data_IF_438747044962
#
_entry.id   IF_438747044962
#
_cell.length_a   1.000
_cell.length_b   1.000
_cell.length_c   1.000
_cell.angle_alpha   90.00
_cell.angle_beta   90.00
_cell.angle_gamma   90.00
#
_symmetry.space_group_name_H-M   'P 1'
#
loop_
_entity.id
_entity.type
_entity.pdbx_description
1 polymer ?
2 polymer ?
3 polymer ?
#
# COMPACT_ATOMS: atom_id res chain seq x y z
N UNK A 30 -18.57 -12.73 -3.12
CA UNK A 30 -18.83 -13.24 -1.77
C UNK A 30 -17.92 -12.61 -0.70
N UNK A 31 -18.46 -12.23 0.47
CA UNK A 31 -17.62 -11.94 1.67
C UNK A 31 -18.14 -12.08 3.11
N UNK A 32 -19.02 -11.20 3.55
CA UNK A 32 -19.99 -11.48 4.64
C UNK A 32 -19.53 -12.18 5.99
N UNK A 33 -19.84 -11.56 7.17
CA UNK A 33 -19.98 -12.36 8.42
C UNK A 33 -21.45 -12.87 8.43
N UNK A 34 -22.42 -12.04 8.79
CA UNK A 34 -23.78 -12.39 8.37
C UNK A 34 -23.75 -11.84 6.95
N UNK A 35 -23.34 -10.56 6.84
CA UNK A 35 -23.19 -9.91 5.54
C UNK A 35 -22.46 -8.53 5.49
N UNK A 36 -21.26 -8.52 4.89
CA UNK A 36 -20.78 -7.51 3.87
C UNK A 36 -20.22 -6.07 4.15
N UNK A 37 -20.95 -5.00 3.83
CA UNK A 37 -20.40 -3.62 4.00
C UNK A 37 -19.74 -3.43 5.36
N UNK A 38 -18.64 -2.67 5.42
CA UNK A 38 -17.94 -2.59 6.70
C UNK A 38 -18.89 -2.16 7.84
N UNK A 39 -19.69 -1.12 7.59
CA UNK A 39 -20.55 -0.57 8.64
C UNK A 39 -21.78 -1.40 8.96
N UNK A 40 -21.92 -2.56 8.32
CA UNK A 40 -22.95 -3.56 8.67
C UNK A 40 -22.32 -4.74 9.44
N UNK A 41 -21.08 -5.06 9.05
CA UNK A 41 -20.22 -5.96 9.79
C UNK A 41 -19.94 -5.36 11.19
N UNK A 42 -19.84 -4.04 11.29
CA UNK A 42 -19.72 -3.34 12.59
C UNK A 42 -20.94 -3.60 13.46
N UNK A 43 -22.12 -3.19 12.97
CA UNK A 43 -23.37 -3.39 13.70
C UNK A 43 -23.58 -4.85 14.16
N UNK A 44 -23.15 -5.82 13.34
CA UNK A 44 -23.30 -7.21 13.74
C UNK A 44 -22.34 -7.60 14.83
N UNK A 45 -21.10 -7.12 14.72
CA UNK A 45 -20.09 -7.40 15.75
C UNK A 45 -20.48 -6.69 17.02
N UNK A 46 -21.00 -5.47 16.87
CA UNK A 46 -21.56 -4.70 17.97
C UNK A 46 -22.57 -5.52 18.76
N UNK A 47 -23.72 -5.82 18.13
CA UNK A 47 -24.80 -6.58 18.81
C UNK A 47 -24.28 -7.90 19.38
N UNK A 48 -23.33 -8.55 18.71
CA UNK A 48 -22.69 -9.77 19.20
C UNK A 48 -21.95 -9.51 20.48
N UNK A 49 -20.81 -8.86 20.42
CA UNK A 49 -19.93 -8.78 21.57
C UNK A 49 -20.60 -8.15 22.81
N UNK A 50 -21.41 -7.11 22.62
CA UNK A 50 -22.03 -6.41 23.76
C UNK A 50 -23.07 -7.30 24.46
N UNK A 51 -24.15 -7.60 23.75
CA UNK A 51 -25.27 -8.33 24.34
C UNK A 51 -24.99 -9.77 24.79
N UNK A 52 -24.18 -10.50 24.00
CA UNK A 52 -24.02 -11.95 24.18
C UNK A 52 -23.28 -12.40 25.44
N UNK A 53 -22.01 -12.01 25.60
CA UNK A 53 -21.21 -12.42 26.78
C UNK A 53 -20.87 -13.91 26.82
N UNK A 54 -21.12 -14.58 25.68
CA UNK A 54 -20.94 -16.03 25.55
C UNK A 54 -19.87 -16.54 24.57
N UNK A 55 -19.29 -17.68 24.93
CA UNK A 55 -18.37 -18.33 24.03
C UNK A 55 -19.12 -19.24 23.03
N UNK A 56 -19.85 -18.69 22.06
CA UNK A 56 -20.33 -19.59 21.00
C UNK A 56 -19.14 -19.98 20.09
N UNK A 57 -18.56 -21.15 20.33
CA UNK A 57 -17.31 -21.52 19.67
C UNK A 57 -17.45 -21.65 18.13
N UNK A 58 -18.57 -22.22 17.69
CA UNK A 58 -18.92 -22.18 16.27
C UNK A 58 -18.61 -20.78 15.74
N UNK A 59 -19.17 -19.77 16.40
CA UNK A 59 -19.14 -18.37 15.98
C UNK A 59 -17.77 -17.69 15.92
N UNK A 60 -16.93 -17.93 16.95
CA UNK A 60 -15.54 -17.44 16.90
C UNK A 60 -14.90 -17.99 15.64
N UNK A 61 -15.10 -19.29 15.42
CA UNK A 61 -14.58 -19.92 14.22
C UNK A 61 -15.05 -19.20 12.95
N UNK A 62 -16.34 -18.94 12.81
CA UNK A 62 -16.87 -18.28 11.60
C UNK A 62 -16.29 -16.85 11.38
N UNK A 63 -15.77 -16.25 12.47
CA UNK A 63 -15.07 -14.96 12.38
C UNK A 63 -13.62 -15.14 11.87
N UNK A 64 -12.92 -16.13 12.43
CA UNK A 64 -11.64 -16.52 11.85
C UNK A 64 -11.74 -16.73 10.32
N UNK A 65 -12.76 -17.47 9.88
CA UNK A 65 -12.93 -17.76 8.44
C UNK A 65 -13.19 -16.48 7.63
N UNK A 66 -14.04 -15.62 8.19
CA UNK A 66 -14.28 -14.31 7.57
C UNK A 66 -13.02 -13.49 7.47
N UNK A 67 -12.20 -13.48 8.52
CA UNK A 67 -10.96 -12.74 8.51
C UNK A 67 -9.98 -13.29 7.51
N UNK A 68 -9.73 -14.59 7.57
CA UNK A 68 -8.78 -15.16 6.63
C UNK A 68 -9.25 -15.01 5.18
N UNK A 69 -10.57 -14.84 4.94
CA UNK A 69 -11.06 -14.66 3.55
C UNK A 69 -10.81 -13.26 3.07
N UNK A 70 -10.93 -12.28 3.98
CA UNK A 70 -10.46 -10.94 3.68
C UNK A 70 -8.99 -10.98 3.22
N UNK A 71 -8.22 -11.90 3.82
CA UNK A 71 -6.80 -12.06 3.42
C UNK A 71 -6.77 -12.51 1.96
N UNK A 72 -7.42 -13.64 1.65
CA UNK A 72 -7.47 -14.17 0.31
C UNK A 72 -8.06 -13.23 -0.74
N UNK A 73 -9.08 -12.44 -0.36
CA UNK A 73 -9.60 -11.40 -1.25
C UNK A 73 -8.75 -10.17 -1.35
N UNK A 74 -7.52 -10.24 -0.83
CA UNK A 74 -6.61 -9.10 -0.85
C UNK A 74 -7.30 -7.82 -0.34
N UNK A 75 -8.03 -7.93 0.77
CA UNK A 75 -8.78 -6.79 1.30
C UNK A 75 -8.32 -6.38 2.71
N UNK A 76 -7.09 -5.88 2.76
CA UNK A 76 -6.43 -5.67 4.03
C UNK A 76 -6.93 -4.49 4.86
N UNK A 77 -7.42 -3.44 4.19
CA UNK A 77 -7.98 -2.30 4.88
C UNK A 77 -9.14 -2.81 5.75
N UNK A 78 -9.94 -3.71 5.21
CA UNK A 78 -11.11 -4.16 5.95
C UNK A 78 -10.67 -5.12 7.06
N UNK A 79 -9.63 -5.89 6.78
CA UNK A 79 -9.09 -6.83 7.75
C UNK A 79 -8.61 -6.09 8.99
N UNK A 80 -8.12 -4.87 8.76
CA UNK A 80 -7.54 -4.09 9.84
C UNK A 80 -8.60 -3.33 10.61
N UNK A 81 -9.67 -2.94 9.93
CA UNK A 81 -10.68 -2.19 10.65
C UNK A 81 -11.44 -3.13 11.57
N UNK A 82 -11.58 -4.38 11.11
CA UNK A 82 -12.32 -5.39 11.84
C UNK A 82 -11.45 -5.83 13.01
N UNK A 83 -10.18 -6.11 12.75
CA UNK A 83 -9.33 -6.55 13.83
C UNK A 83 -9.22 -5.48 14.91
N UNK A 84 -9.13 -4.22 14.49
CA UNK A 84 -8.98 -3.09 15.42
C UNK A 84 -10.27 -2.84 16.21
N UNK A 85 -11.40 -2.93 15.52
CA UNK A 85 -12.70 -2.76 16.13
C UNK A 85 -13.01 -3.87 17.17
N UNK A 86 -12.67 -5.11 16.82
CA UNK A 86 -12.81 -6.20 17.74
C UNK A 86 -11.85 -6.09 18.94
N UNK A 87 -10.72 -5.41 18.78
CA UNK A 87 -9.84 -5.15 19.91
C UNK A 87 -10.56 -4.20 20.90
N UNK A 88 -11.07 -3.06 20.40
CA UNK A 88 -11.82 -2.08 21.18
C UNK A 88 -12.95 -2.77 21.95
N UNK A 89 -13.92 -3.36 21.25
CA UNK A 89 -15.05 -4.00 21.91
C UNK A 89 -14.76 -5.22 22.79
N UNK A 90 -13.72 -6.00 22.49
CA UNK A 90 -13.48 -7.23 23.26
C UNK A 90 -12.50 -7.04 24.43
N UNK A 91 -11.54 -6.15 24.28
CA UNK A 91 -10.54 -5.92 25.32
C UNK A 91 -11.14 -5.24 26.56
N UNK A 92 -12.14 -4.40 26.35
CA UNK A 92 -12.70 -3.63 27.45
C UNK A 92 -13.19 -4.60 28.48
N UNK A 93 -13.78 -5.69 27.99
CA UNK A 93 -14.05 -6.85 28.81
C UNK A 93 -15.32 -7.59 28.41
N UNK A 94 -16.31 -7.54 29.31
CA UNK A 94 -17.41 -8.53 29.41
C UNK A 94 -16.83 -9.83 30.00
N UNK A 95 -16.24 -9.67 31.19
CA UNK A 95 -15.46 -10.73 31.86
C UNK A 95 -14.11 -10.88 31.16
N UNK A 96 -13.98 -11.91 30.31
CA UNK A 96 -12.67 -12.33 29.82
C UNK A 96 -12.76 -13.37 28.72
N UNK A 97 -13.94 -13.97 28.59
CA UNK A 97 -14.19 -14.93 27.52
C UNK A 97 -13.78 -14.27 26.20
N UNK A 98 -14.27 -13.04 26.00
CA UNK A 98 -13.90 -12.17 24.87
C UNK A 98 -12.46 -11.75 24.81
N UNK A 99 -11.70 -12.04 25.86
CA UNK A 99 -10.29 -11.69 25.85
C UNK A 99 -9.46 -12.81 25.25
N UNK A 100 -9.88 -14.05 25.43
CA UNK A 100 -9.15 -15.16 24.88
C UNK A 100 -9.57 -15.36 23.45
N UNK A 101 -10.84 -15.08 23.18
CA UNK A 101 -11.43 -15.10 21.86
C UNK A 101 -10.61 -14.23 20.93
N UNK A 102 -10.55 -12.94 21.24
CA UNK A 102 -9.75 -12.03 20.42
C UNK A 102 -8.34 -12.57 20.18
N UNK A 103 -7.69 -13.04 21.25
CA UNK A 103 -6.34 -13.55 21.15
C UNK A 103 -6.35 -14.64 20.12
N UNK A 104 -7.26 -15.58 20.27
CA UNK A 104 -7.41 -16.69 19.33
C UNK A 104 -7.62 -16.29 17.86
N UNK A 105 -8.49 -15.31 17.62
CA UNK A 105 -8.72 -14.81 16.26
C UNK A 105 -7.43 -14.16 15.72
N UNK A 106 -6.80 -13.32 16.53
CA UNK A 106 -5.56 -12.67 16.11
C UNK A 106 -4.53 -13.70 15.70
N UNK A 107 -4.40 -14.79 16.47
CA UNK A 107 -3.39 -15.84 16.24
C UNK A 107 -3.48 -16.43 14.83
N UNK A 108 -4.70 -16.77 14.44
CA UNK A 108 -4.94 -17.44 13.21
C UNK A 108 -4.84 -16.45 12.07
N UNK A 109 -5.39 -15.26 12.23
CA UNK A 109 -5.22 -14.26 11.18
C UNK A 109 -3.72 -14.08 10.89
N UNK A 110 -2.95 -13.92 11.93
CA UNK A 110 -1.52 -13.68 11.81
C UNK A 110 -0.70 -14.82 11.15
N UNK A 111 -1.04 -16.08 11.39
CA UNK A 111 -0.28 -17.19 10.76
C UNK A 111 -0.54 -17.22 9.27
N UNK A 112 -1.78 -16.85 8.91
CA UNK A 112 -2.22 -16.86 7.54
C UNK A 112 -1.56 -15.66 6.83
N UNK A 113 -1.65 -14.47 7.45
CA UNK A 113 -0.92 -13.31 6.91
C UNK A 113 0.54 -13.60 6.73
N UNK A 114 1.18 -14.24 7.71
CA UNK A 114 2.57 -14.57 7.58
C UNK A 114 2.89 -15.43 6.36
N UNK A 115 1.99 -16.33 5.99
CA UNK A 115 2.22 -17.14 4.78
C UNK A 115 1.79 -16.47 3.52
N UNK A 116 0.85 -15.57 3.57
CA UNK A 116 0.41 -15.11 2.29
C UNK A 116 0.95 -13.73 1.95
N UNK A 117 1.36 -12.97 2.97
CA UNK A 117 2.04 -11.68 2.71
C UNK A 117 3.48 -11.63 3.25
N UNK A 118 3.87 -12.58 4.11
CA UNK A 118 5.24 -12.61 4.65
C UNK A 118 5.35 -11.48 5.64
N UNK A 119 4.22 -11.18 6.28
CA UNK A 119 4.12 -10.06 7.19
C UNK A 119 3.07 -10.31 8.26
N UNK A 120 3.39 -9.95 9.49
CA UNK A 120 2.43 -9.90 10.59
C UNK A 120 1.78 -8.52 10.57
N UNK A 121 0.54 -8.39 11.03
CA UNK A 121 -0.13 -7.08 11.12
C UNK A 121 0.43 -6.17 12.25
N UNK A 122 -0.42 -5.49 13.01
CA UNK A 122 -0.02 -4.28 13.74
C UNK A 122 -0.83 -4.02 15.04
N UNK A 123 -0.33 -3.06 15.83
CA UNK A 123 -0.63 -2.86 17.29
C UNK A 123 -0.35 -4.14 18.08
N UNK B 26 -9.81 -1.57 -24.63
CA UNK B 26 -8.71 -0.68 -25.11
C UNK B 26 -8.23 0.36 -24.08
N UNK B 27 -9.16 0.74 -23.20
CA UNK B 27 -8.92 1.43 -21.91
C UNK B 27 -7.58 1.17 -21.17
N UNK B 28 -6.78 0.23 -21.67
CA UNK B 28 -5.48 0.00 -21.09
C UNK B 28 -4.80 1.34 -20.81
N UNK B 29 -4.82 2.25 -21.77
CA UNK B 29 -3.99 3.44 -21.67
C UNK B 29 -4.56 4.55 -20.77
N UNK B 30 -5.86 4.56 -20.53
CA UNK B 30 -6.45 5.66 -19.80
C UNK B 30 -6.32 5.35 -18.30
N UNK B 31 -6.47 4.08 -17.96
CA UNK B 31 -6.22 3.70 -16.58
C UNK B 31 -4.75 3.95 -16.18
N UNK B 32 -3.82 3.65 -17.11
CA UNK B 32 -2.39 3.90 -16.94
C UNK B 32 -2.13 5.38 -16.76
N UNK B 33 -2.79 6.15 -17.60
CA UNK B 33 -2.89 7.59 -17.49
C UNK B 33 -3.30 7.88 -16.06
N UNK B 34 -4.46 7.37 -15.62
CA UNK B 34 -5.02 7.82 -14.34
C UNK B 34 -4.07 7.53 -13.20
N UNK B 35 -3.56 6.28 -13.21
CA UNK B 35 -2.61 5.78 -12.21
C UNK B 35 -1.29 6.51 -12.16
N UNK B 36 -0.76 6.87 -13.33
CA UNK B 36 0.49 7.63 -13.31
C UNK B 36 0.33 9.00 -12.70
N UNK B 37 -0.68 9.76 -13.13
CA UNK B 37 -1.00 11.00 -12.45
C UNK B 37 -1.11 10.79 -10.89
N UNK B 38 -1.72 9.69 -10.47
CA UNK B 38 -1.88 9.37 -9.05
C UNK B 38 -0.55 9.07 -8.36
N UNK B 39 0.25 8.17 -8.90
CA UNK B 39 1.46 7.71 -8.24
C UNK B 39 2.41 8.90 -8.08
N UNK B 40 2.44 9.79 -9.08
CA UNK B 40 3.28 11.01 -8.93
C UNK B 40 2.86 11.76 -7.66
N UNK B 41 1.56 12.03 -7.55
CA UNK B 41 1.08 12.72 -6.36
C UNK B 41 1.51 11.97 -5.10
N UNK B 42 1.20 10.68 -5.06
CA UNK B 42 1.49 9.89 -3.87
C UNK B 42 2.99 9.78 -3.56
N UNK B 43 3.84 9.58 -4.58
CA UNK B 43 5.27 9.54 -4.32
C UNK B 43 5.73 10.85 -3.63
N UNK B 44 5.31 11.99 -4.18
CA UNK B 44 5.82 13.28 -3.72
C UNK B 44 5.48 13.43 -2.25
N UNK B 45 4.20 13.17 -1.95
CA UNK B 45 3.62 13.25 -0.61
C UNK B 45 4.32 12.36 0.40
N UNK B 46 4.76 11.18 -0.07
CA UNK B 46 5.42 10.24 0.80
C UNK B 46 6.79 10.79 1.15
N UNK B 47 7.47 11.38 0.17
CA UNK B 47 8.80 11.92 0.44
C UNK B 47 8.69 13.10 1.38
N UNK B 48 7.61 13.84 1.28
CA UNK B 48 7.36 14.90 2.23
C UNK B 48 7.02 14.37 3.61
N UNK B 49 5.99 13.53 3.72
CA UNK B 49 5.48 13.05 5.02
C UNK B 49 6.51 12.18 5.77
N UNK B 50 7.30 11.41 5.02
CA UNK B 50 8.38 10.64 5.62
C UNK B 50 9.66 11.45 5.80
N UNK B 51 9.66 12.70 5.35
CA UNK B 51 10.81 13.60 5.54
C UNK B 51 12.10 13.08 4.89
N UNK B 52 11.97 12.53 3.69
CA UNK B 52 13.10 12.03 2.91
C UNK B 52 13.83 13.20 2.23
N UNK B 53 13.14 14.33 2.19
CA UNK B 53 13.68 15.59 1.72
C UNK B 53 13.12 16.69 2.61
N UNK B 54 13.94 17.71 2.84
CA UNK B 54 13.68 18.83 3.74
C UNK B 54 12.42 19.56 3.34
N UNK B 55 11.68 20.02 4.34
CA UNK B 55 10.37 20.65 4.12
C UNK B 55 10.38 21.67 2.98
N UNK B 56 11.52 22.31 2.80
CA UNK B 56 11.62 23.53 2.04
C UNK B 56 11.60 23.47 0.53
N UNK B 57 11.76 22.28 -0.05
CA UNK B 57 11.69 22.12 -1.52
C UNK B 57 10.28 21.74 -1.95
N UNK B 58 9.39 21.61 -0.98
CA UNK B 58 8.03 21.25 -1.30
C UNK B 58 7.18 22.48 -1.34
N UNK B 59 6.23 22.50 -2.26
CA UNK B 59 5.27 23.57 -2.34
C UNK B 59 3.87 22.99 -2.12
N UNK B 60 3.04 23.66 -1.32
CA UNK B 60 1.65 23.28 -1.12
C UNK B 60 0.95 23.18 -2.47
N UNK B 61 0.13 22.13 -2.65
CA UNK B 61 -0.74 22.04 -3.80
C UNK B 61 -2.06 21.39 -3.42
N UNK B 62 -2.99 21.45 -4.36
CA UNK B 62 -4.25 20.75 -4.26
C UNK B 62 -4.31 19.67 -5.37
N UNK B 63 -4.55 18.43 -4.98
CA UNK B 63 -4.79 17.37 -5.97
C UNK B 63 -5.90 16.50 -5.46
N UNK B 64 -6.74 16.01 -6.39
CA UNK B 64 -7.98 15.33 -6.05
C UNK B 64 -8.69 16.09 -4.93
N UNK B 65 -8.55 17.42 -4.98
CA UNK B 65 -9.08 18.30 -3.94
C UNK B 65 -8.55 18.03 -2.54
N UNK B 66 -7.33 17.52 -2.43
CA UNK B 66 -6.71 17.32 -1.14
C UNK B 66 -5.48 18.24 -0.99
N UNK B 67 -5.22 18.73 0.25
CA UNK B 67 -3.92 19.39 0.44
C UNK B 67 -2.80 18.37 0.26
N UNK B 68 -1.88 18.66 -0.65
CA UNK B 68 -0.71 17.81 -0.84
C UNK B 68 0.57 18.63 -0.83
N UNK B 69 1.71 17.97 -0.77
CA UNK B 69 3.00 18.61 -1.11
C UNK B 69 3.68 18.02 -2.36
N UNK B 70 4.43 18.86 -3.04
CA UNK B 70 5.10 18.44 -4.27
C UNK B 70 6.44 19.13 -4.37
N UNK B 71 7.48 18.34 -4.57
CA UNK B 71 8.80 18.94 -4.76
C UNK B 71 8.72 19.90 -5.93
N UNK B 72 9.44 20.99 -5.83
CA UNK B 72 9.72 21.71 -7.05
C UNK B 72 11.22 21.79 -7.32
N UNK B 73 11.95 20.80 -6.81
CA UNK B 73 13.32 20.63 -7.20
C UNK B 73 13.32 19.95 -8.51
N UNK B 74 13.81 20.64 -9.54
CA UNK B 74 13.66 20.17 -10.91
C UNK B 74 14.15 18.75 -11.12
N UNK B 75 15.31 18.40 -10.56
CA UNK B 75 15.91 17.05 -10.80
C UNK B 75 15.18 15.95 -10.04
N UNK B 76 14.64 16.29 -8.89
CA UNK B 76 13.92 15.31 -8.13
C UNK B 76 12.69 15.07 -8.97
N UNK B 77 12.03 16.17 -9.38
CA UNK B 77 10.81 16.02 -10.21
C UNK B 77 11.08 15.23 -11.48
N UNK B 78 12.19 15.52 -12.14
CA UNK B 78 12.52 14.81 -13.36
C UNK B 78 12.67 13.32 -13.05
N UNK B 79 13.34 13.02 -11.93
CA UNK B 79 13.62 11.64 -11.55
C UNK B 79 12.32 10.89 -11.38
N UNK B 80 11.45 11.43 -10.56
CA UNK B 80 10.20 10.77 -10.29
C UNK B 80 9.44 10.61 -11.61
N UNK B 81 9.51 11.58 -12.51
CA UNK B 81 8.81 11.46 -13.78
C UNK B 81 9.37 10.41 -14.76
N UNK B 82 10.71 10.36 -14.86
CA UNK B 82 11.36 9.34 -15.69
C UNK B 82 10.88 7.95 -15.29
N UNK B 83 10.88 7.71 -13.98
CA UNK B 83 10.36 6.47 -13.43
C UNK B 83 8.92 6.18 -13.92
N UNK B 84 7.97 7.08 -13.62
CA UNK B 84 6.57 6.85 -14.04
C UNK B 84 6.35 6.75 -15.53
N UNK B 85 7.09 7.54 -16.29
CA UNK B 85 7.03 7.48 -17.74
C UNK B 85 7.42 6.08 -18.15
N UNK B 86 8.47 5.51 -17.57
CA UNK B 86 8.92 4.17 -17.96
C UNK B 86 7.96 3.07 -17.52
N UNK B 87 7.23 3.27 -16.42
CA UNK B 87 6.35 2.23 -15.96
C UNK B 87 5.06 2.21 -16.80
N UNK B 88 4.67 3.38 -17.28
CA UNK B 88 3.40 3.59 -17.96
C UNK B 88 3.10 2.48 -18.95
N UNK B 89 3.99 2.24 -19.91
CA UNK B 89 3.60 1.24 -20.89
C UNK B 89 3.30 -0.14 -20.27
N UNK B 90 3.95 -0.47 -19.15
CA UNK B 90 3.75 -1.76 -18.54
C UNK B 90 2.40 -1.84 -17.82
N UNK B 91 1.92 -0.68 -17.37
CA UNK B 91 0.58 -0.56 -16.81
C UNK B 91 -0.44 -0.74 -17.94
N UNK B 92 -0.20 -0.09 -19.11
CA UNK B 92 -1.08 -0.18 -20.29
C UNK B 92 -1.40 -1.63 -20.64
N UNK B 93 -0.38 -2.49 -20.66
CA UNK B 93 -0.60 -3.89 -21.01
C UNK B 93 -0.87 -4.73 -19.73
N UNK B 94 -0.96 -4.05 -18.61
CA UNK B 94 -1.22 -4.71 -17.34
C UNK B 94 -0.20 -5.80 -16.91
N UNK B 95 1.11 -5.50 -16.98
CA UNK B 95 2.11 -6.51 -16.58
C UNK B 95 2.71 -6.32 -15.20
N UNK B 96 2.45 -5.13 -14.64
CA UNK B 96 2.90 -4.74 -13.33
C UNK B 96 1.91 -5.26 -12.33
N UNK B 97 2.46 -5.90 -11.32
CA UNK B 97 1.69 -6.51 -10.26
C UNK B 97 1.65 -5.56 -9.07
N UNK B 98 2.83 -5.06 -8.64
CA UNK B 98 2.90 -3.99 -7.62
C UNK B 98 3.96 -2.97 -7.95
N UNK B 99 3.71 -1.72 -7.55
CA UNK B 99 4.71 -0.66 -7.58
C UNK B 99 5.01 -0.30 -6.14
N UNK B 100 6.28 -0.29 -5.79
CA UNK B 100 6.67 -0.16 -4.39
C UNK B 100 7.65 0.98 -4.22
N UNK B 101 7.36 1.89 -3.30
CA UNK B 101 8.34 2.92 -2.99
C UNK B 101 9.06 2.46 -1.74
N UNK B 102 10.38 2.36 -1.84
CA UNK B 102 11.22 1.84 -0.76
C UNK B 102 12.04 2.93 -0.11
N UNK B 103 11.88 3.12 1.19
CA UNK B 103 12.74 4.04 1.95
C UNK B 103 13.93 3.25 2.52
N UNK B 104 15.14 3.74 2.28
CA UNK B 104 16.32 3.02 2.70
C UNK B 104 17.00 3.82 3.76
N UNK B 105 17.63 3.13 4.71
CA UNK B 105 18.46 3.81 5.70
C UNK B 105 19.82 4.06 5.05
N UNK B 106 20.71 4.67 5.82
CA UNK B 106 21.99 5.09 5.30
C UNK B 106 22.93 3.93 4.99
N UNK B 107 22.57 2.73 5.44
CA UNK B 107 23.32 1.54 5.13
C UNK B 107 22.69 0.84 3.95
N UNK B 108 21.65 1.47 3.39
CA UNK B 108 20.99 0.96 2.19
C UNK B 108 20.13 -0.25 2.47
N UNK B 109 19.87 -0.50 3.75
CA UNK B 109 18.89 -1.50 4.18
C UNK B 109 17.46 -0.91 4.17
N UNK B 110 16.51 -1.59 3.52
CA UNK B 110 15.13 -1.10 3.50
C UNK B 110 14.46 -0.93 4.88
N UNK B 111 14.04 0.27 5.22
CA UNK B 111 13.35 0.54 6.50
C UNK B 111 11.84 0.36 6.32
N UNK B 112 11.34 0.76 5.17
CA UNK B 112 9.93 0.64 4.95
C UNK B 112 9.61 0.77 3.47
N UNK B 113 8.47 0.20 3.11
CA UNK B 113 8.05 0.12 1.73
C UNK B 113 6.59 0.56 1.64
N UNK B 114 6.27 1.41 0.66
CA UNK B 114 4.88 1.72 0.36
C UNK B 114 4.43 0.95 -0.86
N UNK B 115 3.64 -0.09 -0.56
CA UNK B 115 3.22 -1.05 -1.56
C UNK B 115 1.87 -0.74 -2.18
N UNK B 116 1.88 -0.42 -3.47
CA UNK B 116 0.70 -0.24 -4.24
C UNK B 116 0.49 -1.52 -5.02
N UNK B 117 -0.30 -2.45 -4.46
CA UNK B 117 -0.73 -3.68 -5.20
C UNK B 117 -1.83 -3.33 -6.20
N UNK B 118 -1.69 -3.82 -7.44
CA UNK B 118 -2.58 -3.43 -8.55
C UNK B 118 -3.33 -4.59 -9.23
N UNK B 119 -4.60 -4.37 -9.56
CA UNK B 119 -5.34 -5.23 -10.47
C UNK B 119 -6.11 -4.36 -11.43
N UNK B 120 -6.25 -4.86 -12.66
CA UNK B 120 -7.01 -4.20 -13.71
C UNK B 120 -8.01 -5.16 -14.31
N UNK B 121 -9.22 -5.22 -13.73
CA UNK B 121 -10.25 -6.15 -14.22
C UNK B 121 -10.76 -5.76 -15.62
N UNK B 122 -10.85 -6.73 -16.56
CA UNK B 122 -11.27 -6.33 -17.92
C UNK B 122 -12.78 -6.24 -18.12
N UNK B 126 -19.19 -2.64 -21.47
CA UNK B 126 -17.97 -2.12 -20.86
C UNK B 126 -18.06 -0.57 -20.90
N UNK B 127 -18.61 0.01 -19.82
CA UNK B 127 -18.64 1.47 -19.47
C UNK B 127 -19.90 2.36 -19.80
N UNK B 128 -20.47 2.97 -18.75
CA UNK B 128 -21.51 4.02 -18.89
C UNK B 128 -21.20 5.31 -18.05
N UNK B 129 -20.53 6.27 -18.70
CA UNK B 129 -20.27 7.63 -18.20
C UNK B 129 -19.65 7.79 -16.79
N UNK B 130 -18.99 8.93 -16.57
CA UNK B 130 -18.36 9.34 -15.29
C UNK B 130 -17.80 8.21 -14.35
N UNK B 131 -17.26 7.17 -14.98
CA UNK B 131 -16.50 6.15 -14.31
C UNK B 131 -15.14 6.70 -13.79
N UNK B 132 -14.42 7.41 -14.64
CA UNK B 132 -13.15 7.98 -14.26
C UNK B 132 -13.18 8.90 -13.02
N UNK B 133 -14.18 9.78 -12.93
CA UNK B 133 -14.24 10.71 -11.79
C UNK B 133 -14.62 10.00 -10.50
N UNK B 134 -15.35 8.90 -10.60
CA UNK B 134 -15.60 8.08 -9.44
C UNK B 134 -14.30 7.41 -9.00
N UNK B 135 -13.47 7.03 -9.97
CA UNK B 135 -12.20 6.41 -9.64
C UNK B 135 -11.29 7.40 -8.93
N UNK B 136 -11.31 8.66 -9.34
CA UNK B 136 -10.45 9.68 -8.70
C UNK B 136 -10.95 10.08 -7.31
N UNK B 137 -12.26 10.07 -7.16
CA UNK B 137 -12.86 10.18 -5.87
C UNK B 137 -12.27 9.13 -4.89
N UNK B 138 -12.14 7.89 -5.37
CA UNK B 138 -11.60 6.85 -4.53
C UNK B 138 -10.09 7.07 -4.25
N UNK B 139 -9.36 7.64 -5.21
CA UNK B 139 -7.89 7.78 -5.03
C UNK B 139 -7.54 8.89 -4.06
N UNK B 140 -8.30 9.99 -4.15
CA UNK B 140 -8.26 11.05 -3.16
C UNK B 140 -8.06 10.48 -1.73
N UNK B 141 -8.85 9.46 -1.36
CA UNK B 141 -8.80 8.88 -0.01
C UNK B 141 -7.46 8.21 0.39
N UNK B 142 -6.70 7.82 -0.64
CA UNK B 142 -5.38 7.23 -0.51
C UNK B 142 -4.41 8.33 -0.16
N UNK B 143 -4.53 9.44 -0.90
CA UNK B 143 -3.72 10.64 -0.66
C UNK B 143 -3.86 11.08 0.80
N UNK B 144 -5.08 11.13 1.31
CA UNK B 144 -5.28 11.50 2.70
C UNK B 144 -4.61 10.52 3.67
N UNK B 145 -4.81 9.24 3.43
CA UNK B 145 -4.27 8.24 4.33
C UNK B 145 -2.77 8.46 4.45
N UNK B 146 -2.14 8.77 3.32
CA UNK B 146 -0.71 9.06 3.27
C UNK B 146 -0.36 10.30 4.09
N UNK B 147 -1.21 11.32 4.02
CA UNK B 147 -0.89 12.59 4.64
C UNK B 147 -1.06 12.51 6.15
N UNK B 148 -1.82 11.55 6.63
CA UNK B 148 -1.99 11.38 8.08
C UNK B 148 -1.39 10.06 8.55
N UNK B 149 -0.40 9.56 7.81
CA UNK B 149 0.12 8.22 8.06
C UNK B 149 1.28 8.16 9.07
N UNK B 150 1.76 9.31 9.52
CA UNK B 150 2.74 9.37 10.60
C UNK B 150 2.14 8.84 11.88
N UNK B 151 0.82 8.87 11.96
CA UNK B 151 0.07 8.46 13.15
C UNK B 151 0.16 6.97 13.46
N UNK B 152 0.68 6.18 12.50
CA UNK B 152 0.61 4.70 12.55
C UNK B 152 1.95 4.00 12.28
N UNK B 153 2.96 4.79 11.93
CA UNK B 153 4.26 4.27 11.56
C UNK B 153 5.26 4.82 12.53
N UNK B 154 6.34 4.09 12.78
CA UNK B 154 7.42 4.60 13.62
C UNK B 154 8.33 5.42 12.74
N UNK B 155 8.89 6.54 13.24
CA UNK B 155 9.70 7.33 12.33
C UNK B 155 11.04 6.69 12.07
N UNK B 156 11.57 6.94 10.87
CA UNK B 156 12.84 6.37 10.44
C UNK B 156 14.05 7.08 11.05
N UNK B 157 15.16 6.33 11.19
CA UNK B 157 16.47 6.91 11.46
C UNK B 157 16.78 7.97 10.40
N UNK B 158 17.58 8.99 10.73
CA UNK B 158 17.74 10.01 9.71
C UNK B 158 18.73 9.58 8.60
N UNK B 159 18.86 10.40 7.57
CA UNK B 159 19.68 10.09 6.40
C UNK B 159 19.12 9.00 5.50
N UNK B 160 17.80 8.91 5.45
CA UNK B 160 17.12 7.95 4.57
C UNK B 160 17.05 8.44 3.13
N UNK B 161 17.33 7.51 2.25
CA UNK B 161 17.25 7.66 0.81
C UNK B 161 15.94 6.95 0.40
N UNK B 162 15.49 7.10 -0.85
CA UNK B 162 14.41 6.24 -1.34
C UNK B 162 14.71 5.65 -2.70
N UNK B 163 13.85 4.72 -3.14
CA UNK B 163 13.96 4.09 -4.46
C UNK B 163 12.58 3.55 -4.95
N UNK B 164 12.44 3.27 -6.25
CA UNK B 164 11.23 2.67 -6.77
C UNK B 164 11.46 1.26 -7.33
N UNK B 165 10.56 0.33 -7.04
CA UNK B 165 10.66 -1.05 -7.51
C UNK B 165 9.36 -1.37 -8.20
N UNK B 166 9.46 -2.02 -9.35
CA UNK B 166 8.27 -2.43 -10.09
C UNK B 166 8.25 -3.95 -10.13
N UNK B 167 7.33 -4.57 -9.40
CA UNK B 167 7.19 -6.03 -9.48
C UNK B 167 6.32 -6.41 -10.64
N UNK B 168 6.90 -7.01 -11.67
CA UNK B 168 6.05 -7.56 -12.79
C UNK B 168 5.28 -8.84 -12.44
N UNK B 169 4.19 -9.09 -13.16
CA UNK B 169 3.40 -10.29 -12.94
C UNK B 169 4.19 -11.49 -13.38
N UNK B 170 4.85 -11.33 -14.51
CA UNK B 170 5.50 -12.44 -15.18
C UNK B 170 6.97 -12.09 -15.25
N UNK B 171 7.82 -13.08 -15.14
CA UNK B 171 9.23 -12.82 -15.39
C UNK B 171 9.45 -12.85 -16.89
N UNK B 172 9.46 -11.69 -17.53
CA UNK B 172 9.44 -11.70 -18.98
C UNK B 172 10.36 -10.70 -19.64
N UNK B 173 11.20 -11.23 -20.47
CA UNK B 173 11.97 -10.50 -21.44
C UNK B 173 11.23 -9.30 -22.04
N UNK B 174 10.00 -9.49 -22.52
CA UNK B 174 9.12 -8.42 -23.02
C UNK B 174 9.05 -7.20 -22.06
N UNK B 175 8.88 -7.49 -20.77
CA UNK B 175 8.95 -6.47 -19.71
C UNK B 175 10.21 -5.56 -19.68
N UNK B 176 11.38 -6.14 -19.83
CA UNK B 176 12.60 -5.34 -19.84
C UNK B 176 12.60 -4.43 -21.06
N UNK B 177 12.14 -4.95 -22.19
CA UNK B 177 12.12 -4.19 -23.41
C UNK B 177 11.22 -2.99 -23.28
N UNK B 178 9.95 -3.21 -22.95
CA UNK B 178 9.03 -2.07 -22.88
C UNK B 178 9.32 -1.06 -21.76
N UNK B 179 10.09 -1.47 -20.74
CA UNK B 179 10.51 -0.52 -19.71
C UNK B 179 11.71 0.32 -20.15
N UNK B 180 12.63 -0.21 -20.95
CA UNK B 180 13.78 0.58 -21.44
C UNK B 180 13.39 1.69 -22.45
N UNK B 181 12.64 2.68 -21.98
CA UNK B 181 12.06 3.68 -22.85
C UNK B 181 12.87 4.99 -22.90
N UNK B 182 13.65 5.29 -21.87
CA UNK B 182 14.57 6.42 -21.98
C UNK B 182 16.00 5.92 -21.87
N UNK B 183 16.82 6.21 -22.88
CA UNK B 183 18.25 6.04 -22.70
C UNK B 183 18.57 7.17 -21.75
N UNK B 184 19.60 7.02 -20.94
CA UNK B 184 19.90 7.99 -19.89
C UNK B 184 19.05 7.72 -18.69
N UNK B 185 18.11 6.78 -18.84
CA UNK B 185 17.40 6.28 -17.67
C UNK B 185 17.11 4.76 -17.67
N UNK B 186 18.18 3.96 -17.70
CA UNK B 186 18.07 2.53 -17.75
C UNK B 186 17.42 1.89 -16.50
N UNK B 187 16.84 0.68 -16.68
CA UNK B 187 16.42 -0.20 -15.59
C UNK B 187 17.27 -1.45 -15.52
N UNK B 188 17.50 -1.96 -14.31
CA UNK B 188 18.20 -3.24 -14.13
C UNK B 188 17.32 -4.20 -13.33
N UNK B 189 17.77 -5.43 -13.14
CA UNK B 189 17.05 -6.31 -12.23
C UNK B 189 17.53 -5.97 -10.84
N UNK B 190 16.63 -6.03 -9.85
CA UNK B 190 16.91 -5.77 -8.44
C UNK B 190 17.80 -6.85 -7.83
N UNK B 191 18.61 -6.52 -6.82
CA UNK B 191 19.30 -7.56 -6.00
C UNK B 191 18.43 -7.96 -4.80
N UNK B 192 18.85 -9.02 -4.10
CA UNK B 192 18.24 -9.41 -2.84
C UNK B 192 18.38 -8.28 -1.81
N UNK B 193 19.53 -7.59 -1.83
CA UNK B 193 19.81 -6.43 -0.98
C UNK B 193 18.81 -5.27 -1.15
N UNK B 194 18.21 -5.14 -2.34
CA UNK B 194 17.20 -4.11 -2.60
C UNK B 194 15.84 -4.46 -1.99
N UNK B 195 15.59 -5.74 -1.81
CA UNK B 195 14.23 -6.17 -1.46
C UNK B 195 14.09 -6.76 -0.06
N UNK B 196 15.16 -7.40 0.44
CA UNK B 196 15.04 -8.07 1.72
C UNK B 196 14.83 -7.13 2.85
N UNK B 197 13.71 -7.32 3.54
CA UNK B 197 13.42 -6.59 4.77
C UNK B 197 13.12 -7.56 5.86
N UNK B 198 13.91 -7.54 6.93
CA UNK B 198 13.68 -8.53 7.98
C UNK B 198 12.63 -8.13 8.95
N UNK B 199 11.67 -8.93 8.88
CA UNK B 199 10.57 -9.00 9.79
C UNK B 199 9.66 -7.86 9.63
N UNK B 200 8.80 -7.99 8.70
CA UNK B 200 8.02 -6.88 8.31
C UNK B 200 6.74 -6.92 9.09
N UNK B 201 6.25 -5.75 9.43
CA UNK B 201 4.97 -5.70 10.12
C UNK B 201 4.00 -4.94 9.19
N UNK B 202 2.72 -5.13 9.13
CA UNK B 202 1.93 -4.67 8.02
C UNK B 202 0.95 -3.60 8.45
N UNK B 203 0.96 -2.48 7.72
CA UNK B 203 0.04 -1.40 8.01
C UNK B 203 -0.75 -0.98 6.78
N UNK B 204 -1.91 -1.61 6.56
CA UNK B 204 -2.73 -1.24 5.38
C UNK B 204 -3.16 0.18 5.49
N UNK B 205 -3.18 0.93 4.40
CA UNK B 205 -3.83 2.25 4.47
C UNK B 205 -5.17 2.26 3.74
N UNK B 206 -5.22 1.77 2.50
CA UNK B 206 -6.44 1.93 1.71
C UNK B 206 -6.61 0.85 0.63
N UNK B 207 -7.85 0.41 0.45
CA UNK B 207 -8.19 -0.55 -0.59
C UNK B 207 -9.31 0.11 -1.40
N UNK B 208 -9.43 -0.24 -2.67
CA UNK B 208 -10.52 0.26 -3.51
C UNK B 208 -10.89 -0.77 -4.57
N UNK B 209 -12.11 -0.66 -5.10
CA UNK B 209 -12.54 -1.48 -6.26
C UNK B 209 -13.27 -0.59 -7.23
N UNK B 210 -13.25 -0.97 -8.50
CA UNK B 210 -14.03 -0.29 -9.53
C UNK B 210 -14.07 -1.22 -10.75
N UNK B 211 -14.72 -0.78 -11.82
CA UNK B 211 -14.74 -1.61 -13.01
C UNK B 211 -13.36 -1.64 -13.69
N UNK B 212 -12.64 -0.53 -13.60
CA UNK B 212 -11.34 -0.40 -14.23
C UNK B 212 -10.12 -0.66 -13.31
N UNK B 213 -10.26 -0.42 -12.01
CA UNK B 213 -9.10 -0.48 -11.15
C UNK B 213 -9.38 -1.10 -9.78
N UNK B 214 -8.48 -1.98 -9.32
CA UNK B 214 -8.49 -2.54 -7.95
C UNK B 214 -7.10 -2.33 -7.42
N UNK B 215 -7.00 -1.70 -6.28
CA UNK B 215 -5.68 -1.38 -5.81
C UNK B 215 -5.69 -1.31 -4.32
N UNK B 216 -4.63 -1.78 -3.70
CA UNK B 216 -4.47 -1.50 -2.29
C UNK B 216 -3.09 -0.99 -1.98
N UNK B 217 -3.03 -0.10 -0.99
CA UNK B 217 -1.82 0.48 -0.47
C UNK B 217 -1.68 0.07 0.97
N UNK B 218 -0.62 -0.69 1.21
CA UNK B 218 -0.17 -1.04 2.58
C UNK B 218 1.32 -0.72 2.67
N UNK B 219 1.76 -0.53 3.90
CA UNK B 219 3.14 -0.24 4.19
C UNK B 219 3.67 -1.50 4.84
N UNK B 220 4.86 -1.89 4.43
CA UNK B 220 5.59 -2.96 5.11
C UNK B 220 6.67 -2.20 5.83
N UNK B 221 6.71 -2.33 7.14
CA UNK B 221 7.63 -1.58 7.99
C UNK B 221 8.54 -2.52 8.79
N UNK B 222 9.85 -2.31 8.68
CA UNK B 222 10.88 -3.08 9.44
C UNK B 222 10.50 -3.16 10.91
N UNK B 223 10.85 -4.25 11.58
CA UNK B 223 10.38 -4.51 12.96
C UNK B 223 11.12 -3.67 14.02
N UNK B 224 12.46 -3.72 13.98
CA UNK B 224 13.34 -2.94 14.87
C UNK B 224 14.65 -2.64 14.15
N UNK C 27 16.10 -14.46 -5.25
CA UNK C 27 14.74 -15.06 -5.37
C UNK C 27 14.07 -14.47 -6.60
N UNK C 28 14.23 -15.16 -7.72
CA UNK C 28 13.62 -14.75 -8.99
C UNK C 28 13.95 -13.30 -9.40
N UNK C 29 13.42 -12.90 -10.56
CA UNK C 29 13.80 -11.65 -11.16
C UNK C 29 12.68 -11.08 -12.02
N UNK C 30 11.57 -10.78 -11.34
CA UNK C 30 10.46 -10.10 -11.97
C UNK C 30 10.33 -8.73 -11.33
N UNK C 31 11.37 -8.34 -10.60
CA UNK C 31 11.46 -7.03 -9.98
C UNK C 31 12.42 -6.08 -10.72
N UNK C 32 11.89 -4.95 -11.19
CA UNK C 32 12.70 -3.97 -11.90
C UNK C 32 12.99 -2.73 -11.11
N UNK C 33 14.13 -2.14 -11.38
CA UNK C 33 14.68 -1.07 -10.58
C UNK C 33 15.35 -0.14 -11.59
N UNK C 34 15.32 1.19 -11.35
CA UNK C 34 16.12 2.09 -12.16
C UNK C 34 17.55 1.93 -11.72
N UNK C 35 18.48 2.19 -12.64
CA UNK C 35 19.88 2.09 -12.34
C UNK C 35 20.28 3.36 -11.62
N UNK C 36 19.70 4.49 -12.03
CA UNK C 36 20.07 5.80 -11.52
C UNK C 36 19.46 6.04 -10.18
N UNK C 37 20.18 6.73 -9.34
CA UNK C 37 19.67 7.07 -8.03
C UNK C 37 18.99 8.43 -8.02
N UNK C 38 17.98 8.58 -7.16
CA UNK C 38 17.38 9.89 -6.93
C UNK C 38 18.41 10.83 -6.33
N UNK C 39 18.25 12.16 -6.52
CA UNK C 39 19.21 13.15 -6.08
C UNK C 39 19.34 13.10 -4.57
N UNK C 40 20.56 13.19 -4.05
CA UNK C 40 20.80 13.08 -2.62
C UNK C 40 20.28 14.29 -1.86
N UNK C 41 19.93 14.10 -0.58
CA UNK C 41 19.55 15.22 0.29
C UNK C 41 20.49 16.41 0.14
N UNK C 42 21.78 16.14 0.01
CA UNK C 42 22.79 17.19 -0.12
C UNK C 42 22.62 18.06 -1.37
N UNK C 43 22.55 17.44 -2.54
CA UNK C 43 22.40 18.16 -3.81
C UNK C 43 21.15 19.04 -3.86
N UNK C 44 20.19 18.73 -3.01
CA UNK C 44 18.97 19.52 -2.89
C UNK C 44 19.30 20.72 -2.03
N UNK C 45 19.83 20.46 -0.84
CA UNK C 45 20.27 21.52 0.06
C UNK C 45 21.27 22.43 -0.66
N UNK C 46 21.81 21.97 -1.78
CA UNK C 46 22.49 22.84 -2.73
C UNK C 46 21.46 23.85 -3.27
N UNK C 47 20.56 24.27 -2.38
CA UNK C 47 19.63 25.40 -2.53
C UNK C 47 18.92 25.63 -1.19
#
# INVERSE_FOLDING_TARGET
>A
MRGSHHHHHHGSGLSSLQSDPAGCVRPPAPNLAGAVEFNDVKTLLREWITTISDPMEEDILQVVKYCTDLIEEKDLEKLDLVIKYMKRLMQQSVESVWNMAFDFILDNVQVVLQQTYGSTLKVT
>B
MGSSHHHHHHSQDPNSMTTLTRQDLNFGQVVADVLCEFLEVAVHLILYVREVYPVGIFQKRKKYNVPVQMSCHPELNQYIQDTLHCVKPLLEKNDVEKVVVVILDKEHRPVEKFVFEITQPPLLSISSDSLLSHVEQLLAAFILKISVCDAVLDHNPPGCTFTVLVHTREAATRNMEKIQVIKDFPWILADEQDVHMHDPRLIPLKTMTSDILKMQLYVEERAHKGS
>C
MLTPTPDSSPRSTSSPSQSKNGSFTPRTANILKPLMSPPSREEIMATLLDHD
#
